data_IF_614672944424
#
_entry.id   IF_614672944424
#
_cell.length_a   1.000
_cell.length_b   1.000
_cell.length_c   1.000
_cell.angle_alpha   90.00
_cell.angle_beta   90.00
_cell.angle_gamma   90.00
#
_symmetry.space_group_name_H-M   'P 1'
#
loop_
_entity.id
_entity.type
_entity.pdbx_description
1 polymer ?
#
# COMPACT_ATOMS: atom_id res chain seq x y z
N UNK A 1 15.07 2.72 -2.49
CA UNK A 1 15.91 2.39 -0.78
C UNK A 1 15.10 2.10 0.04
N UNK A 2 15.34 0.87 0.71
CA UNK A 2 14.46 0.76 1.98
C UNK A 2 15.55 1.28 3.34
N UNK A 3 15.08 2.09 4.50
CA UNK A 3 15.54 1.69 5.59
C UNK A 3 14.81 1.72 6.95
N UNK A 4 14.88 0.27 8.17
CA UNK A 4 14.10 0.81 8.54
C UNK A 4 14.94 1.64 10.10
N UNK A 5 14.38 2.28 10.80
CA UNK A 5 14.52 2.82 11.61
C UNK A 5 14.15 2.35 13.45
N UNK A 6 13.51 0.77 13.60
CA UNK A 6 13.16 0.09 14.50
C UNK A 6 11.46 0.73 14.67
N UNK A 7 11.04 1.91 14.20
CA UNK A 7 9.42 2.09 14.48
C UNK A 7 9.26 1.64 13.28
N UNK A 8 9.69 2.29 12.41
CA UNK A 8 9.39 1.81 10.79
C UNK A 8 10.24 1.73 9.39
N UNK A 9 9.19 1.78 8.39
CA UNK A 9 10.11 1.25 7.08
C UNK A 9 9.84 2.74 6.33
N UNK A 10 11.13 3.09 6.29
CA UNK A 10 10.89 4.34 4.98
C UNK A 10 11.43 3.75 3.60
N UNK A 11 10.88 4.41 2.62
CA UNK A 11 10.90 4.29 1.05
C UNK A 11 11.36 5.01 0.06
N UNK A 12 12.66 5.52 -0.30
CA UNK A 12 12.57 5.74 -1.40
C UNK A 12 12.18 5.23 -2.78
N UNK A 13 11.79 6.10 -3.42
CA UNK A 13 10.88 5.74 -4.53
C UNK A 13 10.72 6.74 -5.48
N UNK A 14 11.02 6.71 -6.61
CA UNK A 14 10.93 7.25 -7.93
C UNK A 14 9.03 7.66 -7.85
N UNK A 15 8.92 8.49 -8.57
CA UNK A 15 7.15 9.19 -9.42
C UNK A 15 6.61 7.49 -9.67
N UNK A 16 7.29 7.12 -10.69
CA UNK A 16 6.90 5.92 -11.09
C UNK A 16 6.82 4.70 -10.40
N UNK A 17 7.61 4.04 -9.72
CA UNK A 17 7.36 3.29 -8.37
C UNK A 17 6.52 3.50 -7.65
N UNK A 18 6.18 4.98 -7.37
CA UNK A 18 5.45 4.87 -6.26
C UNK A 18 3.79 4.77 -6.95
N UNK A 19 3.61 5.17 -8.28
CA UNK A 19 2.96 4.48 -8.73
C UNK A 19 2.63 2.91 -8.96
N UNK A 20 3.39 2.61 -9.18
CA UNK A 20 3.29 0.86 -9.69
C UNK A 20 2.87 0.72 -8.05
N UNK A 21 3.28 0.79 -6.60
CA UNK A 21 3.02 0.48 -5.44
C UNK A 21 1.52 0.56 -5.51
N UNK A 22 1.21 1.98 -5.65
CA UNK A 22 -0.68 2.21 -5.35
C UNK A 22 -1.31 1.10 -5.73
N UNK A 23 -0.90 1.07 -7.45
CA UNK A 23 -1.14 -0.08 -8.19
C UNK A 23 -1.37 -1.40 -7.70
N UNK A 24 -0.24 -2.05 -7.53
CA UNK A 24 -0.23 -3.50 -6.32
C UNK A 24 -1.30 -3.29 -5.37
N UNK A 25 -1.46 -2.25 -4.43
CA UNK A 25 -2.04 -2.35 -3.25
C UNK A 25 -3.94 -2.18 -4.16
N UNK A 26 -4.17 -1.47 -5.18
CA UNK A 26 -5.15 -1.52 -5.54
C UNK A 26 -5.99 -3.03 -6.18
N UNK A 27 -4.80 -3.79 -6.92
CA UNK A 27 -4.80 -5.04 -7.41
C UNK A 27 -4.81 -6.06 -6.18
N UNK A 28 -4.16 -6.06 -4.99
CA UNK A 28 -4.56 -6.58 -3.90
C UNK A 28 -6.06 -6.47 -3.79
N UNK A 29 -6.36 -5.68 -3.64
CA UNK A 29 -8.02 -4.93 -2.91
C UNK A 29 -8.84 -5.83 -3.87
N UNK A 30 -8.63 -5.82 -5.59
CA UNK A 30 -9.86 -6.18 -6.57
C UNK A 30 -9.66 -7.75 -6.11
N UNK A 31 -8.35 -8.28 -6.05
CA UNK A 31 -8.67 -9.71 -6.16
C UNK A 31 -8.32 -10.49 -4.90
N UNK A 32 -8.35 -10.11 -3.88
CA UNK A 32 -8.30 -10.59 -2.02
C UNK A 32 -9.92 -10.69 -1.84
N UNK A 33 -10.64 -11.48 -1.60
CA UNK A 33 -12.09 -11.88 -1.37
C UNK A 33 -11.70 -11.58 0.34
N UNK A 34 -13.11 -10.50 1.17
CA UNK A 34 -12.73 -9.98 2.49
C UNK A 34 -12.19 -11.04 3.68
N UNK A 35 -12.48 -12.23 3.30
CA UNK A 35 -12.67 -13.47 4.27
C UNK A 35 -11.09 -14.11 4.31
N UNK A 36 -10.57 -14.16 2.84
CA UNK A 36 -8.92 -14.16 2.66
C UNK A 36 -8.16 -13.39 3.28
N UNK A 37 -8.55 -12.12 3.34
CA UNK A 37 -7.85 -10.80 3.20
C UNK A 37 -6.52 -10.85 3.74
N UNK A 38 -7.13 -11.01 5.52
CA UNK A 38 -5.87 -11.05 6.85
C UNK A 38 -5.13 -12.22 6.57
N UNK A 39 -5.74 -13.34 5.90
CA UNK A 39 -4.92 -14.77 6.31
C UNK A 39 -3.92 -14.18 5.08
N UNK A 40 -3.92 -13.69 3.53
CA UNK A 40 -3.00 -13.72 2.78
C UNK A 40 -1.96 -12.65 2.43
N UNK A 41 -2.58 -11.03 3.15
CA UNK A 41 -1.47 -10.33 3.27
C UNK A 41 -1.32 -9.83 4.13
N UNK A 42 -2.00 -10.60 5.33
CA UNK A 42 -1.22 -10.14 6.82
C UNK A 42 -1.53 -9.02 7.73
N UNK A 43 -2.72 -8.43 6.88
CA UNK A 43 -3.54 -7.32 7.26
C UNK A 43 -4.63 -7.20 7.32
N UNK A 44 -5.69 -6.12 7.90
CA UNK A 44 -7.37 -5.75 7.69
C UNK A 44 -7.24 -5.34 6.56
N UNK A 45 -8.26 -6.02 5.82
CA UNK A 45 -8.16 -5.21 4.65
C UNK A 45 -8.69 -3.50 4.64
N UNK A 46 -9.40 -3.36 6.15
CA UNK A 46 -9.79 -1.77 6.05
C UNK A 46 -8.37 -0.99 6.13
N UNK A 47 -7.69 -1.36 6.84
CA UNK A 47 -6.43 -0.85 7.04
C UNK A 47 -5.34 -0.58 5.53
N UNK A 48 -5.78 -1.70 4.49
CA UNK A 48 -5.42 -1.98 3.20
C UNK A 48 -5.83 -0.61 2.30
N UNK A 49 -6.79 -0.27 2.77
CA UNK A 49 -8.25 0.28 2.19
C UNK A 49 -7.92 1.96 2.52
N UNK A 50 -7.71 1.86 3.94
CA UNK A 50 -7.37 3.37 4.74
C UNK A 50 -5.83 3.54 3.70
N UNK A 51 -4.92 2.82 3.92
CA UNK A 51 -3.49 3.13 3.28
C UNK A 51 -3.18 3.47 1.43
N UNK A 52 -4.27 3.17 0.87
CA UNK A 52 -4.92 2.95 -0.32
C UNK A 52 -5.17 4.70 -0.51
N UNK A 53 -6.41 5.17 0.26
CA UNK A 53 -6.66 6.40 0.22
C UNK A 53 -5.42 7.34 0.69
N UNK A 54 -4.84 7.16 1.77
CA UNK A 54 -3.76 7.93 2.02
C UNK A 54 -2.73 8.29 0.67
N UNK A 55 -2.72 6.85 0.10
CA UNK A 55 -1.42 6.79 -1.13
C UNK A 55 -1.85 7.54 -2.13
N UNK A 56 -3.25 7.63 -2.48
CA UNK A 56 -4.35 8.24 -3.64
C UNK A 56 -4.10 9.91 -3.25
N UNK A 57 -4.12 10.46 -2.28
CA UNK A 57 -4.25 11.43 -1.95
C UNK A 57 -2.62 12.10 -2.30
N UNK A 58 -1.58 11.74 -1.49
CA UNK A 58 -0.35 11.78 -1.97
C UNK A 58 0.11 12.26 -3.63
N UNK A 59 -0.58 10.69 -4.16
CA UNK A 59 0.08 10.70 -5.78
C UNK A 59 -0.62 12.12 -6.38
N UNK A 60 -1.93 12.76 -6.43
CA UNK A 60 -2.74 13.91 -6.43
C UNK A 60 -2.40 15.29 -6.45
N UNK A 61 -0.81 14.52 -5.31
CA UNK A 61 -0.28 16.07 -4.73
C UNK A 61 0.95 16.21 -5.49
N UNK A 62 1.23 15.33 -6.14
CA UNK A 62 2.55 15.08 -6.91
C UNK A 62 2.95 15.28 -8.40
#
# INVERSE_FOLDING_TARGET
MVHSDGEGLTLSLTKEEFFTLVGSINEALELVDDWEFETRVGVARDFAVALRSTMSDLAHGL
#
